data_IF_957310365359
#
_entry.id   IF_957310365359
#
_cell.length_a   1.000
_cell.length_b   1.000
_cell.length_c   1.000
_cell.angle_alpha   90.00
_cell.angle_beta   90.00
_cell.angle_gamma   90.00
#
_symmetry.space_group_name_H-M   'P 1'
#
loop_
_entity.id
_entity.type
_entity.pdbx_description
1 polymer ?
#
# COMPACT_ATOMS: atom_id res chain seq x y z
N UNK A 1 35.19 43.86 2.59
CA UNK A 1 33.80 44.08 2.77
C UNK A 1 32.89 42.74 2.40
N UNK A 2 32.52 41.33 3.08
CA UNK A 2 31.73 40.44 2.30
C UNK A 2 30.30 40.55 2.06
N UNK A 3 30.27 40.71 0.64
CA UNK A 3 28.90 41.63 0.14
C UNK A 3 27.80 40.01 -0.09
N UNK A 4 26.70 40.18 0.23
CA UNK A 4 25.55 39.10 0.53
C UNK A 4 25.88 37.98 -0.45
N UNK A 5 25.65 36.94 0.11
CA UNK A 5 25.82 35.62 -0.86
C UNK A 5 24.62 35.43 -1.30
N UNK A 6 23.82 34.91 -2.89
CA UNK A 6 22.76 34.81 -3.47
C UNK A 6 22.41 33.23 -3.90
N UNK A 7 21.68 33.06 -3.74
CA UNK A 7 21.22 31.27 -3.71
C UNK A 7 20.28 31.27 -4.79
N UNK A 8 20.46 30.25 -5.61
CA UNK A 8 19.51 29.62 -6.51
C UNK A 8 19.13 27.99 -6.88
N UNK A 9 18.34 27.43 -6.81
CA UNK A 9 17.92 26.28 -6.78
C UNK A 9 17.86 25.83 -8.01
N UNK A 10 18.46 24.53 -8.39
CA UNK A 10 19.12 24.19 -10.07
C UNK A 10 17.69 23.06 -10.02
N UNK A 11 17.90 22.35 -11.52
CA UNK A 11 17.29 21.21 -11.35
C UNK A 11 17.31 19.93 -10.78
N UNK A 12 16.29 19.33 -10.47
CA UNK A 12 16.50 18.02 -9.52
C UNK A 12 16.11 18.80 -7.97
N UNK A 13 15.63 20.19 -7.94
CA UNK A 13 15.30 20.48 -6.81
C UNK A 13 13.79 20.46 -6.23
N UNK A 14 12.91 19.86 -7.36
CA UNK A 14 11.61 20.12 -7.23
C UNK A 14 10.59 20.11 -5.86
N UNK A 15 10.88 19.45 -5.20
CA UNK A 15 10.22 19.44 -4.07
C UNK A 15 10.08 20.77 -3.16
N UNK A 16 11.45 21.75 -3.58
CA UNK A 16 11.29 22.58 -2.43
C UNK A 16 11.85 23.84 -2.99
N UNK A 17 11.20 24.96 -2.32
CA UNK A 17 11.45 26.69 -2.73
C UNK A 17 12.29 27.16 -1.57
N UNK A 18 13.29 28.23 -2.24
CA UNK A 18 13.37 29.10 -1.23
C UNK A 18 12.51 30.35 -0.38
N UNK A 19 12.60 30.29 0.94
CA UNK A 19 12.11 31.03 1.77
C UNK A 19 11.94 33.12 1.34
N UNK A 20 11.11 33.19 0.31
CA UNK A 20 11.40 34.85 -0.04
C UNK A 20 11.43 35.75 1.16
N UNK A 21 10.92 35.07 2.55
CA UNK A 21 11.54 36.56 3.41
C UNK A 21 12.88 35.79 4.38
N UNK A 22 13.40 34.75 3.51
CA UNK A 22 15.00 34.77 4.18
C UNK A 22 15.16 34.01 3.09
N UNK A 23 16.48 34.52 2.55
CA UNK A 23 17.19 33.70 1.48
C UNK A 23 17.94 32.55 1.74
N UNK A 24 18.19 32.22 2.93
CA UNK A 24 19.01 30.82 3.94
C UNK A 24 17.95 30.01 3.81
N UNK A 25 16.83 30.03 3.82
CA UNK A 25 15.99 28.95 4.31
C UNK A 25 15.30 28.39 3.75
N UNK A 26 15.20 26.77 3.37
CA UNK A 26 14.52 26.64 2.05
C UNK A 26 13.26 26.00 2.43
N UNK A 27 12.11 25.60 1.98
CA UNK A 27 10.43 25.23 2.55
C UNK A 27 10.37 24.11 1.54
N UNK A 28 9.93 23.24 1.85
CA UNK A 28 8.62 22.49 0.82
C UNK A 28 7.78 22.85 -0.01
N UNK A 29 7.85 22.61 -1.34
CA UNK A 29 6.91 23.47 -2.23
C UNK A 29 4.92 23.20 -1.56
N UNK A 30 4.45 24.02 -1.42
CA UNK A 30 3.27 24.24 -1.32
C UNK A 30 2.62 22.37 -2.17
N UNK A 31 1.88 21.47 -1.77
CA UNK A 31 1.19 20.32 -1.89
C UNK A 31 1.94 19.69 -2.35
N UNK A 32 3.34 19.57 -2.11
CA UNK A 32 4.50 18.53 -1.86
C UNK A 32 4.41 17.44 -1.09
N UNK A 33 4.37 16.62 -0.72
CA UNK A 33 4.59 15.56 -0.39
C UNK A 33 5.81 14.93 0.03
N UNK A 34 6.52 15.40 0.96
CA UNK A 34 7.61 14.28 1.55
C UNK A 34 7.23 13.25 1.87
N UNK A 35 6.68 12.08 1.48
CA UNK A 35 6.02 11.02 1.72
C UNK A 35 6.68 10.11 1.19
N UNK A 36 6.99 8.42 1.87
CA UNK A 36 8.49 7.79 1.29
C UNK A 36 7.49 7.06 -0.53
N UNK A 37 6.08 6.82 -0.43
CA UNK A 37 5.12 6.38 -1.32
C UNK A 37 5.64 7.30 -2.50
N UNK A 38 5.82 7.92 -2.15
CA UNK A 38 6.20 9.58 -3.41
C UNK A 38 7.53 9.59 -4.01
N UNK A 39 8.41 9.48 -2.97
CA UNK A 39 9.92 9.14 -3.20
C UNK A 39 11.01 9.13 -2.27
N UNK A 40 11.43 8.34 -1.97
CA UNK A 40 12.10 7.81 -1.35
C UNK A 40 13.31 8.72 -1.00
N UNK A 41 13.95 9.85 -1.85
CA UNK A 41 15.12 10.47 -1.74
C UNK A 41 14.65 11.53 -2.76
N UNK A 42 15.08 13.21 -2.26
CA UNK A 42 14.39 13.92 -2.87
C UNK A 42 15.79 15.11 -2.53
N UNK A 43 16.80 15.41 -4.19
CA UNK A 43 17.88 15.79 -3.93
C UNK A 43 17.55 17.72 -4.14
N UNK A 44 18.74 18.11 -3.27
CA UNK A 44 18.63 19.76 -3.07
C UNK A 44 20.14 20.11 -3.74
N UNK A 45 19.49 20.58 -4.86
CA UNK A 45 21.08 21.63 -5.43
C UNK A 45 20.91 23.40 -5.88
N UNK A 46 21.66 23.68 -5.04
CA UNK A 46 21.81 24.88 -4.55
C UNK A 46 23.12 25.78 -5.86
N UNK A 47 23.13 26.83 -6.52
CA UNK A 47 24.09 27.24 -7.13
C UNK A 47 24.07 28.64 -6.21
N UNK A 48 25.29 28.77 -5.02
CA UNK A 48 25.97 29.96 -4.51
C UNK A 48 26.78 31.03 -4.85
N UNK A 49 26.07 32.19 -4.88
CA UNK A 49 27.10 33.24 -5.70
C UNK A 49 27.56 34.26 -5.01
N UNK A 50 28.82 35.00 -4.88
CA UNK A 50 29.55 35.91 -4.30
C UNK A 50 29.45 37.07 -4.62
N UNK A 51 29.23 38.47 -4.11
CA UNK A 51 29.22 39.75 -4.79
C UNK A 51 30.34 40.15 -5.95
N UNK A 52 31.23 39.29 -6.05
CA UNK A 52 32.10 38.97 -6.68
C UNK A 52 31.86 38.19 -8.03
N UNK A 53 30.65 37.78 -8.09
CA UNK A 53 30.24 37.18 -9.17
C UNK A 53 30.63 35.57 -9.05
N UNK A 54 31.65 34.82 -8.13
CA UNK A 54 32.06 33.80 -8.12
C UNK A 54 31.27 32.30 -7.91
N UNK A 55 30.99 31.18 -8.29
CA UNK A 55 29.72 30.64 -7.77
C UNK A 55 30.92 29.24 -6.99
N UNK A 56 29.26 28.67 -6.81
CA UNK A 56 30.01 27.71 -5.89
C UNK A 56 28.31 26.41 -6.46
N UNK A 57 28.63 25.19 -7.02
CA UNK A 57 27.64 24.24 -6.48
C UNK A 57 27.27 23.65 -5.19
N UNK A 58 26.05 23.39 -4.69
CA UNK A 58 26.12 22.85 -3.20
C UNK A 58 25.06 21.45 -3.44
N UNK A 59 26.00 20.62 -3.65
CA UNK A 59 24.59 19.44 -3.66
C UNK A 59 24.52 18.74 -2.15
N UNK A 60 23.14 17.96 -1.86
CA UNK A 60 22.96 17.09 -0.44
C UNK A 60 21.22 16.60 -1.18
N UNK A 61 20.89 15.99 -0.03
CA UNK A 61 19.28 15.18 -0.45
C UNK A 61 18.85 15.27 1.42
N UNK A 62 17.71 14.90 0.79
CA UNK A 62 16.76 14.49 1.90
C UNK A 62 16.15 13.36 1.31
N UNK A 63 17.03 12.12 2.58
CA UNK A 63 16.32 10.92 2.50
C UNK A 63 15.24 10.45 3.20
N UNK A 64 14.16 10.39 2.94
CA UNK A 64 12.80 9.93 3.65
C UNK A 64 12.70 8.70 3.68
N UNK A 65 12.78 8.51 5.17
CA UNK A 65 12.76 7.18 5.77
C UNK A 65 11.28 6.55 5.77
N UNK A 66 11.65 5.77 5.31
CA UNK A 66 9.57 4.73 5.85
C UNK A 66 10.08 4.57 6.93
N UNK A 67 9.14 5.18 7.81
CA UNK A 67 9.11 4.25 9.12
C UNK A 67 8.15 3.40 8.96
N UNK A 68 7.88 2.43 8.29
CA UNK A 68 7.51 0.98 7.95
C UNK A 68 8.14 0.43 9.30
N UNK A 69 7.29 0.77 10.47
CA UNK A 69 7.58 0.07 11.92
C UNK A 69 6.71 -1.64 11.96
N UNK A 70 7.78 -2.56 11.37
CA UNK A 70 7.18 -4.07 11.50
C UNK A 70 6.55 -4.15 12.90
N UNK A 71 4.79 -4.00 13.54
CA UNK A 71 4.59 -3.93 14.34
C UNK A 71 3.85 -5.78 14.66
N UNK A 72 4.08 -6.31 15.82
CA UNK A 72 3.21 -7.28 16.45
C UNK A 72 2.16 -6.65 17.13
N UNK A 73 0.62 -6.77 17.26
CA UNK A 73 -0.07 -6.48 17.64
C UNK A 73 -1.06 -7.69 18.09
N UNK A 74 -1.94 -7.69 18.74
CA UNK A 74 -2.76 -8.68 19.32
C UNK A 74 -3.52 -7.91 20.55
N UNK A 75 -5.03 -7.91 19.61
CA UNK A 75 -6.55 -7.82 19.80
C UNK A 75 -6.33 -8.52 21.41
N UNK A 76 -7.45 -8.15 21.79
CA UNK A 76 -8.27 -8.28 23.58
C UNK A 76 -9.06 -9.52 22.81
N UNK A 77 -10.07 -9.78 23.90
CA UNK A 77 -11.14 -10.98 23.91
C UNK A 77 -12.50 -10.15 23.61
N UNK A 78 -11.75 -8.92 22.44
CA UNK A 78 -13.69 -7.95 21.89
C UNK A 78 -13.72 -8.24 20.30
N UNK A 79 -14.29 -7.53 19.75
CA UNK A 79 -14.84 -6.79 18.55
C UNK A 79 -13.67 -5.85 18.19
N UNK A 80 -12.39 -6.01 17.35
CA UNK A 80 -11.31 -4.93 17.77
C UNK A 80 -11.42 -4.46 16.42
N UNK A 81 -10.46 -3.26 15.99
CA UNK A 81 -10.03 -2.98 14.99
C UNK A 81 -8.89 -2.67 15.06
N UNK A 82 -7.91 -3.43 13.99
CA UNK A 82 -6.42 -3.47 14.08
C UNK A 82 -5.99 -3.06 12.94
N UNK A 83 -5.30 -1.57 12.75
CA UNK A 83 -4.99 -1.23 11.28
C UNK A 83 -3.32 -1.16 11.41
N UNK A 84 -2.12 -1.68 11.03
CA UNK A 84 -0.88 -1.13 10.64
C UNK A 84 -0.98 -0.79 9.24
N UNK A 85 0.48 0.18 8.80
CA UNK A 85 0.35 0.91 8.02
C UNK A 85 1.53 0.25 7.15
N UNK A 86 2.76 0.32 7.25
CA UNK A 86 3.52 -0.22 6.61
C UNK A 86 4.55 -1.28 7.38
N UNK A 87 5.04 -2.47 6.48
CA UNK A 87 6.45 -3.14 7.06
C UNK A 87 6.15 -4.27 6.34
N UNK A 88 6.55 -5.26 7.44
CA UNK A 88 5.86 -6.76 7.37
C UNK A 88 5.06 -6.98 8.99
N UNK A 89 4.15 -6.87 8.98
CA UNK A 89 3.36 -7.18 10.08
C UNK A 89 2.64 -8.03 10.68
N UNK A 90 2.69 -8.47 11.82
CA UNK A 90 1.87 -9.60 12.27
C UNK A 90 0.62 -9.43 13.35
N UNK A 91 -0.66 -9.34 12.67
CA UNK A 91 -1.89 -8.89 12.93
C UNK A 91 -2.72 -10.13 13.77
N UNK A 92 -3.30 -10.43 14.96
CA UNK A 92 -3.80 -11.39 15.81
C UNK A 92 -4.95 -10.38 16.29
N UNK A 93 -6.09 -10.77 15.56
CA UNK A 93 -7.35 -10.33 16.22
C UNK A 93 -7.63 -11.19 17.60
N UNK A 94 -7.93 -12.10 17.63
CA UNK A 94 -7.67 -12.69 18.79
C UNK A 94 -9.42 -13.17 19.27
N UNK A 95 -10.24 -12.91 20.43
CA UNK A 95 -11.75 -13.91 20.38
C UNK A 95 -12.56 -12.32 20.06
N UNK A 96 -13.65 -12.86 19.28
CA UNK A 96 -14.22 -11.04 19.09
C UNK A 96 -14.95 -11.92 17.37
N UNK A 97 -15.35 -10.49 17.13
CA UNK A 97 -15.20 -10.16 15.53
C UNK A 97 -14.98 -9.13 15.10
N UNK A 98 -13.16 -9.37 15.04
CA UNK A 98 -12.15 -8.18 14.07
C UNK A 98 -12.09 -8.13 12.90
N UNK A 99 -11.80 -6.92 13.16
CA UNK A 99 -11.54 -5.69 11.48
C UNK A 99 -9.95 -5.89 11.50
N UNK A 100 -9.21 -6.57 10.34
CA UNK A 100 -7.95 -6.38 10.45
C UNK A 100 -7.73 -5.32 9.07
N UNK A 101 -6.43 -4.50 8.60
CA UNK A 101 -6.05 -4.02 7.87
C UNK A 101 -4.14 -4.23 8.15
N UNK A 102 -3.86 -5.01 7.16
CA UNK A 102 -1.89 -4.96 6.88
C UNK A 102 -1.56 -3.86 6.38
N UNK A 103 -2.05 -3.04 5.46
CA UNK A 103 -1.73 -1.46 4.51
C UNK A 103 -0.70 -2.44 4.08
N UNK A 104 0.82 -2.19 3.62
CA UNK A 104 1.70 -1.92 2.92
C UNK A 104 2.79 -3.06 3.31
N UNK A 105 3.45 -3.38 2.34
CA UNK A 105 4.31 -4.75 2.41
C UNK A 105 3.58 -5.92 3.06
N UNK A 106 4.51 -6.96 3.24
CA UNK A 106 3.65 -8.52 3.32
C UNK A 106 3.56 -9.01 4.46
N UNK A 107 1.92 -8.88 5.06
CA UNK A 107 1.64 -8.82 6.41
C UNK A 107 1.23 -9.85 6.48
N UNK A 108 1.20 -10.94 8.27
CA UNK A 108 0.62 -12.16 8.56
C UNK A 108 -0.46 -11.54 9.09
N UNK A 109 -1.61 -12.36 8.97
CA UNK A 109 -3.06 -11.70 9.54
C UNK A 109 -3.67 -13.27 9.89
N UNK A 110 -3.93 -12.85 11.19
CA UNK A 110 -4.51 -14.59 12.08
C UNK A 110 -5.60 -13.55 12.83
N UNK A 111 -7.56 -14.24 12.31
CA UNK A 111 -8.46 -13.53 12.46
C UNK A 111 -8.46 -14.04 14.07
N UNK A 112 -8.48 -15.74 14.43
CA UNK A 112 -8.91 -16.17 16.08
C UNK A 112 -10.03 -16.29 15.84
N UNK A 113 -10.77 -16.58 16.56
CA UNK A 113 -12.28 -16.95 17.17
C UNK A 113 -13.16 -15.67 16.96
N UNK A 114 -13.97 -16.08 15.84
CA UNK A 114 -15.28 -15.28 15.69
C UNK A 114 -15.41 -15.02 14.32
N UNK A 115 -16.21 -13.56 13.86
CA UNK A 115 -16.34 -13.61 12.43
C UNK A 115 -15.79 -12.96 12.10
N UNK A 116 -14.59 -13.05 11.56
CA UNK A 116 -13.49 -11.72 11.04
C UNK A 116 -13.42 -10.92 9.71
N UNK A 117 -12.96 -10.07 9.94
CA UNK A 117 -12.48 -9.41 8.21
C UNK A 117 -11.31 -8.87 7.96
N UNK A 118 -10.69 -9.33 7.05
CA UNK A 118 -9.45 -9.16 6.28
C UNK A 118 -10.00 -8.30 5.06
N UNK A 119 -9.39 -7.14 5.52
CA UNK A 119 -9.58 -5.85 4.07
C UNK A 119 -8.30 -5.64 3.78
N UNK A 120 -8.68 -5.34 2.33
CA UNK A 120 -7.16 -4.90 1.49
C UNK A 120 -8.38 -3.92 1.23
N UNK A 121 -7.15 -2.22 1.47
CA UNK A 121 -7.34 -1.64 1.11
C UNK A 121 -6.27 -0.65 0.46
N UNK A 122 -5.10 -1.47 -0.18
CA UNK A 122 -4.37 -0.66 -1.01
C UNK A 122 -4.00 -1.66 -2.50
N UNK A 123 -3.66 -0.81 -3.24
CA UNK A 123 -3.02 -1.74 -4.63
C UNK A 123 -2.54 -2.78 -4.33
N UNK A 124 -3.23 -3.90 -4.88
CA UNK A 124 -2.04 -4.99 -5.22
C UNK A 124 -1.15 -4.69 -6.37
N UNK A 125 -0.17 -5.16 -5.59
CA UNK A 125 1.31 -5.11 -5.78
C UNK A 125 2.10 -6.71 -5.54
N UNK A 126 3.18 -7.02 -6.37
CA UNK A 126 4.31 -8.33 -6.22
C UNK A 126 5.10 -7.80 -4.62
N UNK A 127 4.95 -6.78 -4.10
CA UNK A 127 5.81 -6.39 -2.89
C UNK A 127 4.44 -6.06 -1.97
N UNK A 128 3.13 -6.13 -2.02
CA UNK A 128 2.53 -6.61 -0.46
C UNK A 128 1.57 -7.86 -0.79
N UNK A 129 1.67 -8.76 -0.50
CA UNK A 129 1.47 -10.00 -0.65
C UNK A 129 1.26 -10.37 1.05
N UNK A 130 -0.29 -10.25 1.14
CA UNK A 130 -0.54 -10.65 2.96
C UNK A 130 -0.50 -12.55 2.80
N UNK A 131 -0.81 -12.82 4.21
CA UNK A 131 -1.09 -14.10 4.30
C UNK A 131 -1.96 -14.08 5.56
N UNK A 132 -3.17 -14.59 5.37
CA UNK A 132 -4.15 -14.81 6.25
C UNK A 132 -3.84 -16.64 6.56
N UNK A 133 -3.73 -16.54 7.40
CA UNK A 133 -3.40 -17.76 8.59
C UNK A 133 -4.37 -19.04 8.76
N UNK A 134 -5.72 -18.13 9.36
CA UNK A 134 -6.53 -19.22 9.76
C UNK A 134 -8.12 -19.20 9.59
N UNK A 135 -8.24 -18.12 7.63
CA UNK A 135 -9.22 -18.37 7.49
C UNK A 135 -9.97 -19.20 7.52
N UNK A 136 -11.97 -19.24 8.19
CA UNK A 136 -12.74 -19.53 8.02
C UNK A 136 -13.81 -19.15 7.23
N UNK A 137 -14.03 -19.79 5.92
CA UNK A 137 -15.28 -19.95 4.88
C UNK A 137 -16.50 -19.60 5.64
N UNK A 138 -16.95 -20.49 6.80
CA UNK A 138 -18.04 -20.32 7.42
C UNK A 138 -18.36 -18.79 8.11
N UNK A 139 -17.42 -18.45 8.79
CA UNK A 139 -17.41 -16.98 9.76
C UNK A 139 -16.96 -16.02 9.21
N UNK A 140 -15.55 -16.11 8.57
CA UNK A 140 -14.90 -15.13 8.11
C UNK A 140 -15.42 -14.20 6.78
N UNK A 141 -14.83 -12.68 6.27
CA UNK A 141 -14.99 -12.34 5.07
C UNK A 141 -13.52 -11.20 4.79
N UNK A 142 -13.81 -11.38 3.24
CA UNK A 142 -12.27 -10.49 2.82
C UNK A 142 -13.58 -9.62 2.45
N UNK A 143 -12.62 -8.16 2.72
CA UNK A 143 -13.48 -6.74 2.09
C UNK A 143 -12.24 -6.24 1.23
N UNK A 144 -12.92 -5.83 0.17
CA UNK A 144 -12.08 -5.35 -1.02
C UNK A 144 -12.80 -4.24 -1.33
N UNK A 145 -11.35 -2.76 -1.32
CA UNK A 145 -11.53 -1.44 -1.22
C UNK A 145 -11.73 -1.09 -2.92
N UNK A 146 -12.73 -0.95 -3.20
CA UNK A 146 -12.86 -0.48 -4.52
C UNK A 146 -11.46 0.64 -4.84
N UNK A 147 -12.02 1.99 -3.76
CA UNK A 147 -11.45 3.33 -4.50
C UNK A 147 -10.00 3.31 -4.29
N UNK A 148 -9.11 3.19 -4.88
CA UNK A 148 -7.98 3.40 -5.47
C UNK A 148 -7.14 1.73 -5.31
N UNK A 149 -7.66 0.96 -4.74
CA UNK A 149 -7.22 -0.66 -5.10
C UNK A 149 -8.07 -1.50 -6.34
N UNK A 150 -9.03 -1.96 -5.67
CA UNK A 150 -9.86 -2.91 -6.63
C UNK A 150 -10.89 -2.32 -7.60
N UNK A 151 -10.04 -1.16 -8.28
CA UNK A 151 -11.28 -0.18 -9.16
C UNK A 151 -11.88 -0.75 -9.97
N UNK A 152 -12.17 -1.64 -10.60
CA UNK A 152 -13.15 -2.11 -11.41
C UNK A 152 -14.00 -3.30 -10.92
N UNK A 153 -14.00 -3.24 -9.72
CA UNK A 153 -15.16 -4.25 -9.27
C UNK A 153 -16.37 -3.46 -8.38
N UNK A 154 -17.72 -4.06 -8.56
CA UNK A 154 -18.69 -3.60 -8.34
C UNK A 154 -18.88 -3.86 -6.76
N UNK A 155 -18.91 -2.75 -6.40
CA UNK A 155 -19.36 -2.66 -4.85
C UNK A 155 -20.53 -3.22 -4.17
N UNK A 156 -20.65 -4.01 -3.76
CA UNK A 156 -21.60 -4.63 -2.64
C UNK A 156 -21.07 -6.28 -2.94
N UNK A 157 -21.87 -7.26 -2.44
CA UNK A 157 -21.08 -8.51 -2.76
C UNK A 157 -20.77 -9.26 -4.10
N UNK A 158 -19.55 -9.58 -4.10
CA UNK A 158 -18.85 -10.13 -5.07
C UNK A 158 -19.47 -10.54 -6.37
N UNK A 159 -19.88 -10.55 -7.46
CA UNK A 159 -20.39 -11.23 -8.43
C UNK A 159 -20.00 -12.55 -8.56
N UNK A 160 -20.80 -13.71 -8.80
CA UNK A 160 -20.14 -15.14 -9.51
C UNK A 160 -19.40 -14.78 -10.99
N UNK A 161 -19.74 -14.21 -11.21
CA UNK A 161 -19.04 -13.42 -12.71
C UNK A 161 -17.72 -13.16 -12.74
N UNK A 162 -17.63 -11.94 -11.50
CA UNK A 162 -16.32 -11.59 -11.13
C UNK A 162 -15.52 -12.51 -10.51
N UNK A 163 -15.40 -13.79 -10.09
CA UNK A 163 -14.86 -14.45 -8.93
C UNK A 163 -14.68 -16.35 -10.06
N UNK A 164 -13.23 -16.32 -9.82
CA UNK A 164 -12.73 -17.75 -10.35
C UNK A 164 -11.99 -18.47 -9.49
N UNK A 165 -12.43 -20.00 -9.94
CA UNK A 165 -11.52 -20.99 -9.15
C UNK A 165 -10.40 -21.55 -9.81
N UNK A 166 -8.80 -21.14 -9.70
CA UNK A 166 -8.36 -21.48 -10.63
C UNK A 166 -7.04 -20.92 -10.55
N UNK A 167 -6.00 -21.19 -11.18
CA UNK A 167 -4.51 -20.22 -11.30
C UNK A 167 -4.75 -19.24 -11.68
N UNK A 168 -5.66 -19.19 -13.04
CA UNK A 168 -5.79 -17.74 -14.30
C UNK A 168 -6.99 -17.42 -14.26
N UNK A 169 -7.35 -16.10 -14.68
CA UNK A 169 -8.56 -15.66 -15.43
C UNK A 169 -8.91 -16.67 -16.08
N UNK A 170 -10.24 -16.89 -16.99
CA UNK A 170 -10.50 -17.33 -17.85
C UNK A 170 -11.71 -16.85 -19.19
N UNK A 171 -11.67 -15.84 -18.66
CA UNK A 171 -12.40 -14.70 -19.34
C UNK A 171 -12.40 -12.73 -18.59
N UNK A 172 -12.78 -12.34 -19.61
CA UNK A 172 -12.72 -11.06 -19.57
C UNK A 172 -13.62 -10.25 -18.32
N UNK A 173 -14.81 -10.98 -17.33
CA UNK A 173 -15.55 -10.64 -16.30
C UNK A 173 -14.94 -10.96 -15.23
N UNK A 174 -13.40 -12.10 -15.25
CA UNK A 174 -13.38 -12.80 -13.97
C UNK A 174 -12.22 -11.29 -13.47
N UNK A 175 -12.16 -11.13 -11.83
CA UNK A 175 -11.50 -10.39 -11.40
C UNK A 175 -10.90 -10.44 -10.19
N UNK A 176 -11.47 -11.62 -9.18
CA UNK A 176 -10.54 -12.12 -8.35
C UNK A 176 -10.63 -13.72 -8.57
N UNK A 177 -9.17 -14.23 -8.85
CA UNK A 177 -8.97 -15.18 -8.71
C UNK A 177 -8.59 -15.71 -7.57
N UNK A 178 -8.83 -17.14 -7.24
CA UNK A 178 -8.07 -17.75 -6.66
C UNK A 178 -7.74 -19.10 -6.61
N UNK A 179 -6.64 -19.58 -6.72
CA UNK A 179 -5.65 -20.59 -6.86
C UNK A 179 -5.68 -21.76 -5.60
N UNK A 180 -7.23 -22.70 -5.81
CA UNK A 180 -7.33 -23.71 -4.76
C UNK A 180 -6.27 -24.77 -4.11
N UNK A 181 -5.55 -24.50 -5.14
CA UNK A 181 -4.29 -25.48 -4.84
C UNK A 181 -3.13 -24.69 -3.87
N UNK A 182 -2.56 -23.23 -4.28
CA UNK A 182 -1.53 -22.75 -3.31
C UNK A 182 -2.43 -21.61 -2.56
N UNK A 183 -3.49 -21.55 -2.26
CA UNK A 183 -4.23 -20.75 -1.41
C UNK A 183 -4.16 -19.43 -2.01
N UNK A 184 -3.42 -18.57 -3.27
CA UNK A 184 -3.54 -17.59 -3.47
C UNK A 184 -4.46 -16.60 -4.41
N UNK A 185 -4.23 -15.19 -4.11
CA UNK A 185 -5.49 -14.55 -4.21
C UNK A 185 -5.06 -13.85 -5.44
N UNK A 186 -5.27 -13.89 -6.71
CA UNK A 186 -5.05 -12.61 -7.64
C UNK A 186 -5.98 -11.58 -8.05
N UNK A 187 -5.90 -10.02 -8.32
CA UNK A 187 -6.94 -9.03 -8.62
C UNK A 187 -6.23 -9.30 -10.01
N UNK A 188 -6.79 -9.55 -11.41
CA UNK A 188 -7.12 -9.26 -12.55
C UNK A 188 -7.52 -8.48 -12.98
N UNK A 189 -7.11 -7.16 -13.16
CA UNK A 189 -7.12 -5.80 -13.33
C UNK A 189 -8.01 -5.09 -14.63
N UNK A 190 -7.40 -6.35 -15.71
CA UNK A 190 -7.46 -5.72 -17.05
C UNK A 190 -8.49 -7.12 -18.10
N UNK A 191 -8.71 -8.21 -16.98
CA UNK A 191 -9.54 -9.55 -16.93
C UNK A 191 -9.42 -10.03 -18.71
N UNK A 192 -8.06 -9.72 -18.82
CA UNK A 192 -7.43 -10.93 -20.27
C UNK A 192 -7.19 -11.99 -19.62
N UNK A 193 -7.87 -12.94 -20.58
CA UNK A 193 -7.30 -14.36 -19.49
C UNK A 193 -6.00 -14.65 -20.26
N UNK A 194 -5.14 -14.24 -21.03
CA UNK A 194 -3.52 -14.89 -20.87
C UNK A 194 -2.66 -13.57 -20.75
N UNK A 195 -3.36 -12.25 -21.22
CA UNK A 195 -2.40 -11.10 -22.01
C UNK A 195 -1.52 -10.36 -21.07
N UNK A 196 -2.37 -9.96 -19.86
CA UNK A 196 -1.40 -9.54 -18.25
C UNK A 196 -1.59 -9.81 -17.21
N UNK A 197 -0.86 -10.52 -16.50
CA UNK A 197 -0.72 -11.10 -15.63
C UNK A 197 -1.69 -11.02 -14.35
N UNK A 198 -2.69 -11.57 -13.81
CA UNK A 198 -3.66 -10.83 -12.37
C UNK A 198 -2.01 -11.00 -11.39
N UNK A 199 -2.27 -9.95 -10.57
CA UNK A 199 -1.68 -9.30 -9.66
C UNK A 199 -1.54 -10.16 -8.41
N UNK A 200 -0.84 -10.84 -7.90
CA UNK A 200 -1.01 -11.85 -6.68
C UNK A 200 -1.12 -10.72 -5.40
N UNK A 201 -1.90 -10.44 -4.45
CA UNK A 201 -2.41 -9.81 -3.18
C UNK A 201 -2.68 -10.26 -1.76
N UNK A 202 -2.80 -11.93 -2.18
CA UNK A 202 -2.96 -12.35 -0.61
C UNK A 202 -2.72 -14.26 -1.08
N UNK A 203 -2.26 -14.76 0.01
CA UNK A 203 -2.13 -16.30 0.45
C UNK A 203 -3.22 -16.73 1.46
N UNK A 204 -4.66 -17.34 1.42
CA UNK A 204 -5.17 -17.94 2.38
C UNK A 204 -4.01 -19.52 2.92
N UNK A 205 -3.44 -19.55 4.18
CA UNK A 205 -2.84 -20.88 4.46
C UNK A 205 -4.38 -22.25 4.30
N UNK A 206 -3.55 -22.83 4.31
CA UNK A 206 -4.33 -24.54 4.22
C UNK A 206 -5.27 -23.97 2.77
N UNK A 207 -5.28 -23.27 1.84
CA UNK A 207 -6.16 -23.02 0.72
C UNK A 207 -7.69 -23.08 1.01
N UNK A 208 -8.42 -23.17 1.84
CA UNK A 208 -9.50 -22.96 1.89
C UNK A 208 -10.54 -23.48 1.24
N UNK A 209 -11.55 -23.57 0.89
CA UNK A 209 -12.51 -23.98 -0.02
C UNK A 209 -13.02 -22.46 -0.24
N UNK A 210 -12.96 -21.72 -1.49
CA UNK A 210 -14.12 -19.72 -1.47
C UNK A 210 -14.62 -20.66 -2.57
N UNK A 211 -15.49 -19.53 -2.18
CA UNK A 211 -16.60 -19.10 -3.38
C UNK A 211 -16.64 -17.19 -3.21
N UNK A 212 -17.07 -16.83 -4.23
CA UNK A 212 -17.96 -15.36 -4.26
C UNK A 212 -18.25 -14.70 -3.08
N UNK A 213 -18.53 -15.55 -2.49
CA UNK A 213 -20.05 -15.32 -0.83
C UNK A 213 -19.13 -14.79 -0.19
N UNK A 214 -17.35 -15.04 0.05
CA UNK A 214 -16.64 -14.74 0.84
C UNK A 214 -16.16 -13.81 0.59
N UNK A 215 -16.51 -12.93 0.15
CA UNK A 215 -16.12 -11.36 -0.60
C UNK A 215 -16.82 -10.19 -0.68
N UNK A 216 -16.67 -9.15 -0.31
CA UNK A 216 -17.58 -7.92 -0.32
C UNK A 216 -16.72 -6.54 -0.53
N UNK A 217 -17.22 -6.05 -1.91
CA UNK A 217 -16.44 -5.10 -2.19
C UNK A 217 -16.99 -3.56 -1.51
N UNK A 218 -16.49 -2.73 -1.02
CA UNK A 218 -16.31 -1.64 -0.15
C UNK A 218 -15.97 -0.16 -1.11
#
# INVERSE_FOLDING_TARGET
MSGALTYTLLEGTDAFELDPTANNVLLVKNGVKLDYEFGSEYAIKVLVKDSAGRELVVSTKVDILNLSTEIMRVGAATDDKIKATGGKDVLIGGEGNDTLWGGLGNDKLTGGGGKDVFVFDTKPSDKNIDTITDFNKADDMIHLQKAGAFTLLTRGALSAAQFHVGAEATDEFQRIIYDDTTGFLYYDADGSGTDAKAVQFAILQKAPDLSHTNFLVI
#
